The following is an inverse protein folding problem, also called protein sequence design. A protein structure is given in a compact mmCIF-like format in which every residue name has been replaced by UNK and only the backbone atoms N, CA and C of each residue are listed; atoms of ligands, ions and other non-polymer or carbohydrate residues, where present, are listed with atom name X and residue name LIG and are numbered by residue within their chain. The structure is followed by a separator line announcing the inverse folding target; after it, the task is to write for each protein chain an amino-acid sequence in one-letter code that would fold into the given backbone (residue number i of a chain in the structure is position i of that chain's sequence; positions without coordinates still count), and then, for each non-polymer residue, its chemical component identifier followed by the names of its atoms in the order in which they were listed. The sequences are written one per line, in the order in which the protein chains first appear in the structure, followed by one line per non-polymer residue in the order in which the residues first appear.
data_IF_555346932332
#
_entry.id   IF_555346932332
#
_cell.length_a   1.000
_cell.length_b   1.000
_cell.length_c   1.000
_cell.angle_alpha   90.00
_cell.angle_beta   90.00
_cell.angle_gamma   90.00
#
_symmetry.space_group_name_H-M   'P 1'
#
loop_
_entity.id
_entity.type
_entity.pdbx_description
1 polymer ?
#
# COMPACT_ATOMS: atom_id res chain seq x y z
N UNK A 1 7.67 -11.04 -44.47
CA UNK A 1 8.28 -11.58 -42.90
C UNK A 1 7.42 -11.50 -42.13
N UNK A 2 6.38 -12.71 -41.67
CA UNK A 2 5.48 -13.04 -41.05
C UNK A 2 5.64 -12.74 -39.36
N UNK A 3 5.33 -11.66 -39.02
CA UNK A 3 5.17 -10.99 -37.41
C UNK A 3 4.43 -12.37 -36.47
N UNK A 4 4.63 -13.80 -36.39
CA UNK A 4 4.01 -14.51 -35.55
C UNK A 4 3.72 -13.37 -34.64
N UNK A 5 1.66 -13.97 -34.06
CA UNK A 5 1.34 -13.29 -32.66
C UNK A 5 2.29 -14.12 -31.43
N UNK A 6 2.76 -13.06 -30.23
CA UNK A 6 3.29 -13.32 -29.68
C UNK A 6 2.07 -14.44 -28.89
N UNK A 7 1.94 -15.97 -28.70
CA UNK A 7 1.63 -16.31 -28.29
C UNK A 7 1.51 -15.54 -26.33
N UNK A 8 -0.05 -15.59 -25.55
CA UNK A 8 0.16 -15.23 -24.43
C UNK A 8 1.26 -15.81 -23.56
N UNK A 9 1.32 -16.87 -23.70
CA UNK A 9 2.11 -18.43 -23.12
C UNK A 9 3.09 -17.88 -22.72
N UNK A 10 4.31 -17.09 -24.09
CA UNK A 10 5.44 -17.04 -24.11
C UNK A 10 5.55 -15.65 -23.34
N UNK A 11 5.54 -14.76 -22.79
CA UNK A 11 5.39 -13.37 -21.63
C UNK A 11 5.55 -14.43 -20.40
N UNK A 12 4.38 -15.07 -20.26
CA UNK A 12 4.72 -16.11 -18.97
C UNK A 12 5.67 -16.67 -18.87
N UNK A 13 6.28 -17.73 -19.82
CA UNK A 13 7.35 -17.80 -20.00
C UNK A 13 8.70 -17.39 -19.40
N UNK A 14 8.88 -16.30 -20.20
CA UNK A 14 10.10 -15.97 -19.93
C UNK A 14 9.99 -14.78 -18.61
N UNK A 15 8.95 -14.61 -18.16
CA UNK A 15 8.60 -14.13 -16.58
C UNK A 15 9.08 -14.98 -15.66
N UNK A 16 8.69 -16.59 -16.04
CA UNK A 16 8.60 -17.67 -15.05
C UNK A 16 10.44 -17.92 -15.17
N UNK A 17 10.59 -17.74 -16.36
CA UNK A 17 12.19 -17.73 -16.19
C UNK A 17 13.41 -16.87 -16.09
N UNK A 18 12.93 -16.05 -16.26
CA UNK A 18 13.48 -14.57 -15.20
C UNK A 18 13.37 -14.67 -13.84
N UNK A 19 12.35 -15.43 -13.06
CA UNK A 19 12.15 -15.66 -11.82
C UNK A 19 13.03 -16.58 -10.80
N UNK A 20 13.76 -17.71 -11.84
CA UNK A 20 13.62 -18.59 -11.58
C UNK A 20 15.38 -18.58 -11.78
N UNK A 21 15.87 -17.78 -12.85
CA UNK A 21 17.16 -16.96 -12.64
C UNK A 21 17.78 -16.39 -11.35
N UNK A 22 16.68 -15.25 -11.24
CA UNK A 22 16.81 -14.51 -10.47
C UNK A 22 17.20 -15.23 -8.79
N UNK A 23 16.25 -16.21 -8.54
CA UNK A 23 16.27 -16.71 -7.47
C UNK A 23 17.41 -18.12 -7.23
N UNK A 24 17.81 -18.07 -8.41
CA UNK A 24 18.83 -18.85 -8.13
C UNK A 24 18.93 -20.44 -8.40
N UNK A 25 17.58 -20.81 -9.08
CA UNK A 25 17.34 -21.99 -9.35
C UNK A 25 18.56 -22.76 -10.26
N UNK A 26 19.36 -24.19 -10.03
CA UNK A 26 20.08 -24.60 -10.72
C UNK A 26 19.90 -25.68 -11.70
N UNK A 27 17.90 -26.21 -11.79
CA UNK A 27 17.33 -26.42 -12.62
C UNK A 27 16.31 -25.88 -12.66
N UNK A 28 15.90 -25.71 -14.20
CA UNK A 28 15.24 -24.82 -15.05
C UNK A 28 14.38 -25.70 -15.67
N UNK A 29 14.36 -27.50 -15.58
CA UNK A 29 13.59 -28.20 -16.27
C UNK A 29 12.18 -28.24 -15.82
N UNK A 30 11.98 -28.10 -14.68
CA UNK A 30 10.70 -28.40 -14.24
C UNK A 30 9.92 -26.99 -15.04
N UNK A 31 10.35 -25.56 -15.33
CA UNK A 31 9.73 -24.59 -15.50
C UNK A 31 9.13 -24.93 -17.66
N UNK A 32 10.53 -25.51 -17.82
CA UNK A 32 10.34 -25.52 -19.26
C UNK A 32 9.28 -26.70 -19.58
N UNK A 33 9.59 -27.52 -18.82
CA UNK A 33 8.35 -28.61 -18.96
C UNK A 33 6.99 -28.69 -18.91
N UNK A 34 6.85 -27.26 -17.91
CA UNK A 34 5.15 -26.74 -17.82
C UNK A 34 5.12 -25.94 -18.92
N UNK A 35 5.71 -25.25 -19.61
CA UNK A 35 5.45 -24.24 -20.89
C UNK A 35 5.68 -25.37 -22.26
N UNK A 36 6.26 -26.66 -22.04
CA UNK A 36 6.37 -27.68 -23.30
C UNK A 36 7.81 -27.13 -24.16
N UNK A 37 8.56 -26.99 -23.63
CA UNK A 37 9.54 -25.74 -24.24
C UNK A 37 10.48 -26.82 -23.88
N UNK A 38 11.17 -27.13 -25.10
CA UNK A 38 12.72 -27.57 -24.96
C UNK A 38 14.13 -26.67 -24.53
N UNK A 39 14.74 -27.43 -23.62
CA UNK A 39 16.36 -26.33 -23.33
C UNK A 39 16.91 -25.71 -24.56
N UNK A 40 17.20 -26.34 -25.98
CA UNK A 40 17.81 -25.94 -26.79
C UNK A 40 17.19 -24.83 -27.16
N UNK A 41 15.96 -24.49 -26.99
CA UNK A 41 15.19 -23.12 -27.98
C UNK A 41 15.43 -22.12 -26.98
N UNK A 42 16.07 -22.35 -25.33
CA UNK A 42 16.31 -21.01 -24.07
C UNK A 42 18.15 -21.22 -24.24
N UNK A 43 18.25 -21.67 -24.82
CA UNK A 43 20.18 -22.18 -24.41
C UNK A 43 20.75 -20.98 -24.49
N UNK A 44 20.36 -20.37 -25.74
CA UNK A 44 21.05 -19.00 -26.24
C UNK A 44 20.53 -17.57 -25.34
N UNK A 45 19.51 -17.78 -24.57
CA UNK A 45 19.20 -16.69 -23.60
C UNK A 45 19.29 -16.91 -22.42
N UNK A 46 19.73 -17.74 -21.70
CA UNK A 46 20.12 -18.35 -20.58
C UNK A 46 21.21 -17.53 -20.46
N UNK A 47 22.70 -18.07 -21.01
CA UNK A 47 23.73 -16.90 -20.96
C UNK A 47 23.88 -14.64 -21.12
N UNK A 48 22.77 -14.64 -21.31
CA UNK A 48 22.30 -13.29 -21.66
C UNK A 48 21.92 -12.66 -20.34
N UNK A 49 20.88 -13.66 -20.18
CA UNK A 49 19.75 -13.11 -18.65
C UNK A 49 21.48 -13.69 -17.32
N UNK A 50 22.56 -14.41 -17.91
CA UNK A 50 23.23 -14.42 -16.65
C UNK A 50 24.21 -13.31 -16.25
N UNK A 51 24.60 -13.11 -17.21
CA UNK A 51 25.57 -11.71 -17.63
C UNK A 51 24.51 -10.47 -17.11
N UNK A 52 23.38 -10.37 -17.29
CA UNK A 52 22.16 -8.99 -16.85
C UNK A 52 22.56 -9.40 -15.10
N UNK A 53 22.20 -10.23 -15.04
CA UNK A 53 21.50 -10.61 -13.40
C UNK A 53 23.05 -10.35 -12.74
N UNK A 54 24.38 -10.64 -13.51
CA UNK A 54 25.37 -10.03 -12.51
C UNK A 54 25.75 -8.51 -12.75
N UNK A 55 25.17 -7.85 -13.85
CA UNK A 55 25.34 -6.51 -13.75
C UNK A 55 24.21 -5.95 -12.89
N UNK A 56 23.32 -6.11 -12.54
CA UNK A 56 22.13 -5.74 -11.54
C UNK A 56 22.65 -5.74 -9.88
N UNK A 57 22.70 -4.54 -9.13
CA UNK A 57 22.63 -4.19 -7.71
C UNK A 57 21.54 -4.71 -7.21
N UNK A 58 22.15 -5.49 -6.07
CA UNK A 58 21.02 -5.83 -5.58
C UNK A 58 20.27 -4.48 -4.40
N UNK A 59 19.40 -3.81 -4.50
CA UNK A 59 18.67 -2.86 -4.28
C UNK A 59 17.69 -3.38 -2.63
N UNK A 60 17.75 -2.74 -1.68
CA UNK A 60 16.59 -3.38 -0.64
C UNK A 60 16.17 -2.44 -0.40
N UNK A 61 14.74 -2.92 -0.81
CA UNK A 61 13.54 -2.05 -0.72
C UNK A 61 13.47 -1.43 1.09
N UNK A 62 12.98 -0.12 0.97
CA UNK A 62 12.47 -0.05 2.42
C UNK A 62 11.69 0.03 2.83
N UNK A 63 12.00 -0.10 4.08
CA UNK A 63 10.64 -0.64 5.64
C UNK A 63 9.45 0.20 4.91
N UNK A 64 9.39 1.44 4.71
CA UNK A 64 8.18 2.15 4.14
C UNK A 64 7.56 1.43 3.20
N UNK A 65 8.59 1.35 2.11
CA UNK A 65 8.29 0.86 0.69
C UNK A 65 6.92 -0.75 1.23
N UNK A 66 8.05 -1.46 2.14
CA UNK A 66 7.37 -2.84 1.89
C UNK A 66 6.22 -2.62 2.92
N UNK A 67 6.13 -2.07 4.03
CA UNK A 67 4.69 -1.75 4.38
C UNK A 67 3.54 -1.65 3.77
N UNK A 68 3.70 -0.53 2.68
CA UNK A 68 2.45 0.09 2.73
C UNK A 68 2.25 -0.92 0.78
N UNK A 69 3.06 -1.78 0.55
CA UNK A 69 2.77 -2.62 -0.25
C UNK A 69 2.60 -4.26 0.53
N UNK A 70 2.60 -4.61 1.41
CA UNK A 70 1.65 -5.36 1.97
C UNK A 70 0.38 -5.08 2.65
N UNK A 71 0.07 -4.06 2.37
CA UNK A 71 -0.97 -3.06 3.38
C UNK A 71 -2.18 -2.92 1.72
N UNK A 72 -1.38 -2.61 0.89
CA UNK A 72 -2.36 -2.95 -0.53
C UNK A 72 -2.42 -4.36 -0.81
N UNK A 73 -1.58 -5.32 -0.76
CA UNK A 73 -1.72 -6.75 -1.48
C UNK A 73 -3.25 -7.40 -0.60
N UNK A 74 -3.05 -7.02 0.92
CA UNK A 74 -3.56 -7.45 2.01
C UNK A 74 -5.34 -6.89 1.86
N UNK A 75 -5.69 -6.16 0.51
CA UNK A 75 -6.51 -5.10 0.78
C UNK A 75 -7.20 -4.48 1.95
N UNK A 76 -5.78 -4.28 3.11
CA UNK A 76 -6.09 -2.92 3.65
C UNK A 76 -6.48 -1.60 3.36
N UNK A 77 -7.75 -0.86 3.33
CA UNK A 77 -7.73 0.32 2.66
C UNK A 77 -6.89 1.46 3.05
N UNK A 78 -6.06 1.59 2.04
CA UNK A 78 -5.48 2.86 1.73
C UNK A 78 -6.05 3.94 1.98
N UNK A 79 -6.52 4.00 3.65
CA UNK A 79 -6.72 5.35 4.28
C UNK A 79 -6.05 5.36 5.43
N UNK A 80 -4.71 5.43 4.81
CA UNK A 80 -3.39 6.47 6.03
C UNK A 80 -4.03 7.62 5.90
N UNK A 81 -4.96 8.49 5.05
CA UNK A 81 -4.94 9.87 4.93
C UNK A 81 -5.68 9.24 6.82
N UNK A 82 -4.89 9.80 7.60
CA UNK A 82 -5.09 10.12 8.71
C UNK A 82 -6.59 11.18 9.38
N UNK A 83 -6.75 11.35 10.28
CA UNK A 83 -8.22 12.10 10.93
C UNK A 83 -7.94 13.69 10.37
N UNK A 84 -6.27 14.18 10.19
CA UNK A 84 -5.69 15.87 9.87
C UNK A 84 -6.31 16.05 8.54
N UNK A 85 -6.24 14.79 7.34
CA UNK A 85 -6.57 15.05 6.32
C UNK A 85 -7.75 14.99 5.89
N UNK A 86 -8.79 14.27 6.45
CA UNK A 86 -10.33 14.31 6.36
C UNK A 86 -10.68 15.49 7.38
N UNK A 87 -10.46 16.37 7.97
CA UNK A 87 -10.46 17.56 8.48
C UNK A 87 -10.49 18.66 7.60
N UNK A 88 -9.35 18.94 6.55
CA UNK A 88 -8.93 19.79 5.92
C UNK A 88 -9.73 19.55 4.48
N UNK A 89 -10.41 18.63 4.36
CA UNK A 89 -11.71 18.25 3.32
C UNK A 89 -12.76 18.04 3.90
N UNK A 90 -13.06 18.85 5.31
CA UNK A 90 -14.91 18.58 5.34
C UNK A 90 -15.08 20.12 4.58
N UNK A 91 -16.19 20.29 4.17
CA UNK A 91 -16.98 21.33 3.51
C UNK A 91 -16.91 22.54 4.45
N UNK A 92 -16.59 23.91 4.02
CA UNK A 92 -16.56 24.64 4.93
C UNK A 92 -17.31 24.76 5.71
N UNK A 93 -18.94 24.67 5.44
CA UNK A 93 -20.26 24.82 6.17
C UNK A 93 -20.15 23.94 7.51
N UNK A 94 -19.48 22.69 7.51
CA UNK A 94 -18.92 21.56 8.80
C UNK A 94 -18.10 22.09 9.73
N UNK A 95 -17.03 22.52 8.93
CA UNK A 95 -16.01 23.62 10.48
C UNK A 95 -16.99 24.74 10.75
N UNK A 96 -17.50 25.15 10.08
CA UNK A 96 -18.65 26.46 10.73
C UNK A 96 -19.50 25.79 12.24
N UNK A 97 -19.93 24.99 11.43
CA UNK A 97 -21.60 24.09 12.51
C UNK A 97 -20.16 23.40 13.90
N UNK A 98 -19.20 22.53 13.18
CA UNK A 98 -18.58 21.81 14.42
C UNK A 98 -17.83 22.95 15.48
N UNK A 99 -17.31 24.58 14.98
CA UNK A 99 -17.21 25.30 16.17
C UNK A 99 -18.35 26.08 16.65
N UNK A 100 -19.41 26.10 16.36
CA UNK A 100 -20.84 26.78 16.66
C UNK A 100 -20.93 25.73 18.43
N UNK A 101 -20.58 24.20 17.74
CA UNK A 101 -21.37 23.61 18.90
C UNK A 101 -20.34 23.16 19.86
N UNK A 102 -18.96 22.98 19.87
CA UNK A 102 -17.65 23.73 20.56
C UNK A 102 -18.16 24.64 21.52
N UNK A 103 -18.81 25.88 20.86
CA UNK A 103 -19.04 27.34 22.00
C UNK A 103 -20.41 26.46 22.55
N UNK A 104 -21.17 26.57 22.06
CA UNK A 104 -22.70 26.41 22.81
C UNK A 104 -22.50 24.99 23.69
N UNK A 105 -21.87 24.00 23.77
CA UNK A 105 -21.30 22.78 24.48
C UNK A 105 -20.80 23.56 25.72
N UNK A 106 -19.26 24.68 25.32
CA UNK A 106 -18.25 24.99 26.92
C UNK A 106 -19.51 25.98 26.85
N UNK A 107 -20.45 27.25 26.72
CA UNK A 107 -21.00 27.99 27.33
C UNK A 107 -22.39 26.88 28.57
N UNK A 108 -23.16 26.11 27.93
CA UNK A 108 -23.33 25.23 28.46
C UNK A 108 -23.15 24.67 30.12
N UNK A 109 -21.57 24.12 29.43
CA UNK A 109 -21.05 23.82 30.82
C UNK A 109 -20.83 24.66 31.89
N UNK A 110 -20.13 25.83 31.31
CA UNK A 110 -20.24 26.91 32.10
C UNK A 110 -21.41 27.48 32.90
N UNK A 111 -22.40 27.58 32.52
CA UNK A 111 -23.97 28.13 32.92
C UNK A 111 -24.33 27.00 33.51
N UNK A 112 -23.99 25.71 33.46
CA UNK A 112 -24.81 24.66 34.90
C UNK A 112 -23.61 24.66 35.56
N UNK A 113 -22.43 24.89 35.70
CA UNK A 113 -21.19 25.22 36.58
C UNK A 113 -21.56 26.04 37.81
N UNK A 114 -22.08 27.57 36.86
CA UNK A 114 -22.36 28.77 37.32
C UNK A 114 -23.98 28.38 38.66
N UNK A 115 -24.87 27.47 37.94
CA UNK A 115 -26.29 27.62 38.78
C UNK A 115 -25.63 26.20 39.85
N UNK A 116 -24.68 25.82 40.09
CA UNK A 116 -24.10 24.48 40.91
C UNK A 116 -23.85 25.58 42.01
N UNK A 117 -22.85 26.68 41.26
CA UNK A 117 -22.16 27.48 42.52
C UNK A 117 -23.42 28.42 43.42
N UNK A 118 -23.91 29.12 42.89
CA UNK A 118 -25.21 29.64 43.71
C UNK A 118 -25.94 29.19 44.33
N UNK A 119 -26.13 27.91 44.43
CA UNK A 119 -26.68 26.70 45.40
C UNK A 119 -26.03 26.29 46.40
N UNK A 120 -24.72 26.40 46.58
CA UNK A 120 -23.59 25.99 47.76
C UNK A 120 -23.55 27.10 48.17
N UNK A 121 -23.85 28.62 48.13
CA UNK A 121 -23.66 29.50 48.52
C UNK A 121 -24.89 30.50 48.77
N UNK A 122 -25.77 29.14 49.95
CA UNK A 122 -26.64 30.04 50.78
C UNK A 122 -25.84 30.49 52.26
N UNK A 123 -26.13 31.42 52.41
CA UNK A 123 -25.51 31.72 53.81
C UNK A 123 -26.25 31.55 55.23
N UNK A 124 -26.33 30.50 55.66
CA UNK A 124 -27.03 30.20 57.08
C UNK A 124 -26.91 31.49 57.62
N UNK A 125 -27.89 31.54 57.67
CA UNK A 125 -28.71 32.46 59.09
C UNK A 125 -30.09 31.39 59.73
#
# INVERSE_FOLDING_TARGET
MKQLPLDPHTDDLYDSLTDALFADAQDLTPILSRFGVAYAQVNDVLPIVRRLRGSMIRVHPSRRYVYRLRRQLVGAPVRSHGMIARVRYLPPRVQIAAALALVAGAMLIVRRRHWLYSRLVEPIN
#
